data_IF_816023105788
#
_entry.id   IF_816023105788
#
_cell.length_a   1.000
_cell.length_b   1.000
_cell.length_c   1.000
_cell.angle_alpha   90.00
_cell.angle_beta   90.00
_cell.angle_gamma   90.00
#
_symmetry.space_group_name_H-M   'P 1'
#
loop_
_entity.id
_entity.type
_entity.pdbx_description
1 polymer ?
#
# COMPACT_ATOMS: atom_id res chain seq x y z
N UNK A 1 -14.70 23.07 28.41
CA UNK A 1 -14.20 24.29 27.03
C UNK A 1 -14.68 23.58 25.67
N UNK A 2 -15.14 24.45 25.03
CA UNK A 2 -15.72 23.51 23.64
C UNK A 2 -14.65 24.55 22.76
N UNK A 3 -14.71 23.81 21.49
CA UNK A 3 -13.82 24.40 20.60
C UNK A 3 -13.90 23.61 19.49
N UNK A 4 -15.38 24.34 18.44
CA UNK A 4 -15.52 23.42 17.10
C UNK A 4 -14.93 23.79 15.88
N UNK A 5 -14.71 22.93 15.38
CA UNK A 5 -14.05 22.78 13.76
C UNK A 5 -15.03 22.31 12.70
N UNK A 6 -16.26 23.79 12.66
CA UNK A 6 -16.73 23.25 11.02
C UNK A 6 -16.28 23.71 10.30
N UNK A 7 -15.81 22.65 9.08
CA UNK A 7 -15.33 22.55 7.89
C UNK A 7 -16.95 23.11 6.83
N UNK A 8 -16.83 24.49 6.59
CA UNK A 8 -17.66 24.75 5.32
C UNK A 8 -17.73 24.27 4.43
N UNK A 9 -18.04 22.91 3.21
CA UNK A 9 -18.16 23.07 1.98
C UNK A 9 -18.88 24.21 1.45
N UNK A 10 -18.26 25.02 0.72
CA UNK A 10 -19.18 26.13 -0.65
C UNK A 10 -19.37 25.15 -1.69
N UNK A 11 -20.10 24.10 -1.75
CA UNK A 11 -20.55 23.59 -3.31
C UNK A 11 -21.72 25.06 -3.94
N UNK A 12 -21.07 25.35 -4.88
CA UNK A 12 -21.98 26.12 -5.38
C UNK A 12 -23.46 25.16 -6.46
N UNK A 13 -24.60 25.41 -5.94
CA UNK A 13 -26.11 24.83 -6.46
C UNK A 13 -25.48 25.22 -8.37
N UNK A 14 -25.27 24.36 -8.81
CA UNK A 14 -25.84 24.63 -10.28
C UNK A 14 -27.19 25.20 -10.84
N UNK A 15 -26.94 26.45 -10.57
CA UNK A 15 -27.82 27.54 -11.51
C UNK A 15 -28.25 27.16 -12.66
N UNK A 16 -29.68 26.66 -13.25
CA UNK A 16 -30.59 26.89 -14.91
C UNK A 16 -29.52 28.04 -15.12
N UNK A 17 -28.83 27.25 -16.25
CA UNK A 17 -28.60 27.92 -17.80
C UNK A 17 -30.12 28.20 -18.11
N UNK A 18 -30.59 29.30 -17.91
CA UNK A 18 -31.77 29.72 -18.98
C UNK A 18 -30.89 30.08 -20.40
N UNK A 19 -31.43 29.03 -21.32
CA UNK A 19 -31.08 29.67 -22.28
C UNK A 19 -31.81 30.83 -22.84
N UNK A 20 -31.49 32.06 -23.43
CA UNK A 20 -32.26 32.60 -24.22
C UNK A 20 -33.47 32.47 -24.82
N UNK A 21 -34.70 32.31 -24.66
CA UNK A 21 -35.71 32.87 -26.13
C UNK A 21 -35.67 33.87 -26.87
N UNK A 22 -34.69 33.43 -27.98
CA UNK A 22 -34.77 34.34 -29.02
C UNK A 22 -35.97 33.98 -29.97
N UNK A 23 -36.96 35.59 -29.32
CA UNK A 23 -37.79 35.87 -30.09
C UNK A 23 -36.99 36.27 -31.89
N UNK A 24 -37.72 35.64 -32.69
CA UNK A 24 -37.66 35.82 -34.14
C UNK A 24 -38.56 35.84 -34.33
N UNK A 25 -39.44 37.23 -34.68
CA UNK A 25 -40.40 37.62 -35.59
C UNK A 25 -40.07 37.10 -36.96
N UNK A 26 -41.68 37.52 -37.74
CA UNK A 26 -41.80 36.51 -39.19
C UNK A 26 -40.96 37.27 -39.82
N UNK A 27 -39.68 36.99 -40.11
CA UNK A 27 -38.71 37.24 -41.42
C UNK A 27 -39.31 36.43 -42.79
N UNK A 28 -40.15 37.09 -43.23
CA UNK A 28 -40.49 36.18 -44.62
C UNK A 28 -39.42 35.48 -45.28
N UNK A 29 -39.97 34.00 -45.36
CA UNK A 29 -39.00 33.28 -45.79
C UNK A 29 -39.09 33.46 -47.39
N UNK A 30 -37.85 33.81 -47.75
CA UNK A 30 -37.46 33.90 -48.94
C UNK A 30 -37.26 32.46 -49.50
N UNK A 31 -37.65 31.93 -49.81
CA UNK A 31 -37.25 30.05 -50.48
C UNK A 31 -35.91 30.01 -51.05
N UNK A 32 -34.90 30.14 -50.07
CA UNK A 32 -33.72 29.54 -50.81
C UNK A 32 -33.80 28.55 -51.46
N UNK A 33 -33.88 28.20 -52.56
CA UNK A 33 -34.04 27.04 -53.16
C UNK A 33 -32.27 26.06 -52.26
N UNK A 34 -32.86 24.95 -52.13
CA UNK A 34 -31.82 23.97 -51.20
C UNK A 34 -30.59 23.81 -52.20
N UNK A 35 -29.81 24.52 -50.77
CA UNK A 35 -28.14 24.03 -51.58
C UNK A 35 -28.15 22.79 -51.97
N UNK A 36 -27.43 22.32 -53.01
CA UNK A 36 -27.42 20.65 -53.06
C UNK A 36 -26.10 20.03 -51.69
N UNK A 37 -26.77 19.23 -50.70
CA UNK A 37 -25.98 18.57 -50.10
C UNK A 37 -25.47 17.40 -50.27
N UNK A 38 -24.32 17.73 -51.59
CA UNK A 38 -23.49 17.11 -52.29
C UNK A 38 -21.98 17.57 -51.23
N UNK A 39 -22.21 16.71 -50.43
CA UNK A 39 -20.60 15.98 -49.83
C UNK A 39 -19.31 16.39 -49.20
N UNK A 40 -19.35 16.99 -48.21
CA UNK A 40 -18.71 17.38 -47.16
C UNK A 40 -17.93 15.59 -46.80
N UNK A 41 -18.35 14.37 -47.10
CA UNK A 41 -18.40 13.20 -46.91
C UNK A 41 -17.33 12.79 -48.12
N UNK A 42 -18.07 13.12 -49.49
CA UNK A 42 -16.78 12.94 -50.03
C UNK A 42 -15.96 13.27 -50.87
N UNK A 43 -15.34 14.24 -50.23
CA UNK A 43 -14.60 15.20 -50.13
C UNK A 43 -13.19 14.25 -49.58
N UNK A 44 -13.77 13.83 -48.10
CA UNK A 44 -12.70 13.06 -47.56
C UNK A 44 -12.44 11.36 -48.00
N UNK A 45 -13.00 10.85 -49.04
CA UNK A 45 -13.23 9.86 -49.91
C UNK A 45 -12.04 10.16 -50.54
N UNK A 46 -12.43 10.99 -51.65
CA UNK A 46 -11.52 11.56 -52.75
C UNK A 46 -10.10 11.44 -51.84
N UNK A 47 -9.63 11.99 -51.02
CA UNK A 47 -8.00 12.13 -50.67
C UNK A 47 -7.95 10.72 -49.91
N UNK A 48 -8.26 9.87 -49.52
CA UNK A 48 -7.88 8.55 -49.11
C UNK A 48 -7.30 8.04 -50.45
N UNK A 49 -7.66 8.61 -51.73
CA UNK A 49 -6.94 7.75 -52.64
C UNK A 49 -5.30 8.26 -53.23
N UNK A 50 -5.14 9.25 -52.40
CA UNK A 50 -3.60 9.94 -52.64
C UNK A 50 -2.57 9.10 -51.82
N UNK A 51 -1.48 8.82 -52.41
CA UNK A 51 -0.50 7.93 -51.20
C UNK A 51 -0.03 8.74 -50.19
N UNK A 52 -0.58 10.02 -50.03
CA UNK A 52 -0.09 10.69 -48.59
C UNK A 52 -1.39 10.99 -47.64
N UNK A 53 -2.77 10.43 -48.68
CA UNK A 53 -3.78 10.53 -47.62
C UNK A 53 -3.75 9.19 -46.98
N UNK A 54 -3.18 7.43 -47.80
CA UNK A 54 -2.81 6.27 -47.20
C UNK A 54 -2.35 6.88 -46.36
N UNK A 55 -0.69 7.41 -46.03
CA UNK A 55 0.20 7.93 -44.81
C UNK A 55 -0.60 8.43 -43.91
N UNK A 56 -1.38 9.42 -43.57
CA UNK A 56 -2.20 10.16 -42.91
C UNK A 56 -2.68 8.89 -42.30
N UNK A 57 -3.34 8.34 -42.80
CA UNK A 57 -4.27 7.06 -42.49
C UNK A 57 -4.38 6.51 -41.45
N UNK A 58 -2.85 5.71 -41.63
CA UNK A 58 -1.96 4.95 -41.14
C UNK A 58 -1.85 5.65 -39.86
N UNK A 59 -0.94 6.49 -39.89
CA UNK A 59 -0.41 7.49 -39.00
C UNK A 59 -1.39 8.01 -37.68
N UNK A 60 -2.83 8.27 -38.28
CA UNK A 60 -3.92 8.41 -37.41
C UNK A 60 -4.14 6.96 -36.47
N UNK A 61 -4.31 5.78 -37.49
CA UNK A 61 -4.56 4.50 -36.44
C UNK A 61 -3.30 4.30 -35.39
N UNK A 62 -2.28 4.64 -35.51
CA UNK A 62 -0.78 4.29 -35.08
C UNK A 62 -0.97 5.28 -33.96
N UNK A 63 -1.31 6.40 -33.95
CA UNK A 63 -1.33 7.43 -32.95
C UNK A 63 -2.62 7.14 -32.30
N UNK A 64 -3.64 6.77 -32.61
CA UNK A 64 -5.45 5.78 -31.52
C UNK A 64 -4.54 4.80 -30.78
N UNK A 65 -3.18 3.74 -31.44
CA UNK A 65 -3.27 2.56 -31.09
C UNK A 65 -2.58 2.80 -29.54
N UNK A 66 -1.11 3.90 -30.05
CA UNK A 66 -0.42 4.54 -28.62
C UNK A 66 -1.47 5.23 -27.89
N UNK A 67 -1.92 5.90 -28.08
CA UNK A 67 -2.95 6.75 -27.23
C UNK A 67 -3.75 5.49 -26.36
N UNK A 68 -4.43 4.64 -26.52
CA UNK A 68 -4.57 3.55 -26.09
C UNK A 68 -4.02 2.39 -25.08
N UNK A 69 -2.87 2.76 -25.57
CA UNK A 69 -1.69 1.59 -24.67
C UNK A 69 -1.53 2.56 -23.42
N UNK A 70 -1.00 3.90 -24.02
CA UNK A 70 -0.73 4.55 -22.62
C UNK A 70 -1.77 5.16 -21.91
N UNK A 71 -3.01 5.06 -21.60
CA UNK A 71 -3.96 4.93 -21.31
C UNK A 71 -4.11 3.71 -20.06
N UNK A 72 -3.49 2.84 -21.01
CA UNK A 72 -3.91 1.43 -20.06
C UNK A 72 -2.71 1.78 -19.61
N UNK A 73 -1.64 2.17 -19.68
CA UNK A 73 -0.22 2.27 -18.56
C UNK A 73 -0.38 2.84 -18.13
N UNK A 74 -1.28 4.14 -17.81
CA UNK A 74 -1.58 5.03 -16.21
C UNK A 74 -2.29 4.00 -15.53
N UNK A 75 -3.29 3.51 -16.01
CA UNK A 75 -4.16 2.23 -14.99
C UNK A 75 -3.52 1.82 -14.68
N UNK A 76 -2.36 0.98 -15.13
CA UNK A 76 -1.86 0.03 -14.58
C UNK A 76 -0.81 0.49 -13.18
N UNK A 77 -0.54 1.36 -13.82
CA UNK A 77 0.46 2.29 -12.90
C UNK A 77 -0.09 3.00 -11.39
N UNK A 78 -1.30 3.72 -11.47
CA UNK A 78 -2.34 3.68 -10.73
C UNK A 78 -2.84 2.88 -9.80
N UNK A 79 -3.19 1.24 -9.95
CA UNK A 79 -3.24 0.18 -9.66
C UNK A 79 -2.26 -0.23 -9.16
N UNK A 80 -0.80 -0.04 -9.77
CA UNK A 80 0.03 -0.62 -9.18
C UNK A 80 0.18 0.43 -7.61
N UNK A 81 0.36 1.69 -7.69
CA UNK A 81 0.35 1.99 -6.27
C UNK A 81 -0.40 1.87 -5.73
N UNK A 82 -1.83 2.21 -5.95
CA UNK A 82 -2.95 1.60 -4.94
C UNK A 82 -2.56 0.13 -4.14
N UNK A 83 -2.33 -1.17 -5.00
CA UNK A 83 -1.79 -2.10 -4.41
C UNK A 83 -0.10 -1.80 -3.08
N UNK A 84 -0.02 -1.31 -3.62
CA UNK A 84 1.79 -0.83 -3.00
C UNK A 84 1.06 -0.27 -1.60
N UNK A 85 0.26 0.84 -1.39
CA UNK A 85 -0.08 1.52 -0.34
C UNK A 85 -1.15 0.66 0.92
N UNK A 86 -1.42 0.01 -0.29
CA UNK A 86 -2.56 -0.74 0.89
C UNK A 86 -1.31 -2.22 1.40
N UNK A 87 -0.45 -2.45 0.60
CA UNK A 87 0.71 -3.43 1.14
C UNK A 87 1.17 -2.66 2.65
N UNK A 88 1.59 -1.51 2.06
CA UNK A 88 2.27 -0.54 3.00
C UNK A 88 1.36 -0.30 4.21
N UNK A 89 0.39 -0.17 4.51
CA UNK A 89 -0.94 -0.12 5.37
C UNK A 89 -1.28 -1.70 5.98
N UNK A 90 -1.00 -2.16 5.38
CA UNK A 90 -1.20 -3.85 5.73
C UNK A 90 0.79 -3.94 7.07
N UNK A 91 1.42 -3.90 6.13
CA UNK A 91 2.55 -4.13 7.39
C UNK A 91 3.10 -3.21 7.92
N UNK A 92 2.29 -1.75 8.24
CA UNK A 92 2.49 -0.98 9.04
C UNK A 92 1.33 -1.93 10.82
N UNK A 93 0.32 -1.95 10.37
CA UNK A 93 -0.85 -2.85 10.97
C UNK A 93 -0.28 -3.89 11.78
N UNK A 94 0.23 -4.48 10.54
CA UNK A 94 1.13 -5.87 11.69
C UNK A 94 2.15 -5.65 12.64
N UNK A 95 3.24 -4.87 12.10
CA UNK A 95 4.29 -3.97 13.28
C UNK A 95 3.76 -3.69 14.01
N UNK A 96 2.86 -2.92 14.45
CA UNK A 96 1.85 -2.51 15.04
C UNK A 96 1.37 -3.33 16.30
N UNK A 97 0.78 -4.41 15.65
CA UNK A 97 0.57 -5.88 16.37
C UNK A 97 1.37 -6.33 17.21
N UNK A 98 2.57 -6.43 16.68
CA UNK A 98 3.58 -7.25 16.98
C UNK A 98 4.32 -6.55 17.98
N UNK A 99 4.49 -5.30 17.71
CA UNK A 99 4.84 -4.02 19.16
C UNK A 99 4.03 -3.98 20.43
N UNK A 100 2.52 -4.39 20.07
CA UNK A 100 1.95 -4.39 21.16
C UNK A 100 1.97 -5.49 21.95
N UNK A 101 2.14 -7.08 21.33
CA UNK A 101 2.48 -8.14 21.92
C UNK A 101 3.53 -8.17 22.70
N UNK A 102 4.65 -7.47 22.25
CA UNK A 102 5.97 -7.66 22.94
C UNK A 102 6.01 -6.92 24.57
N UNK A 103 5.35 -5.53 23.97
CA UNK A 103 5.02 -5.14 25.34
C UNK A 103 4.26 -5.70 26.64
N UNK A 104 3.13 -6.66 26.03
CA UNK A 104 2.02 -7.14 26.82
C UNK A 104 3.24 -8.24 27.14
N UNK A 105 4.23 -8.84 26.80
CA UNK A 105 5.32 -10.10 27.29
C UNK A 105 5.97 -9.37 28.24
N UNK A 106 6.45 -7.82 28.02
CA UNK A 106 7.42 -7.81 29.37
C UNK A 106 6.49 -7.55 30.13
N UNK A 107 5.34 -6.85 29.84
CA UNK A 107 4.54 -6.01 31.05
C UNK A 107 4.08 -7.64 31.78
N UNK A 108 4.00 -8.56 31.42
CA UNK A 108 3.48 -10.05 31.91
C UNK A 108 5.07 -10.72 32.73
N UNK A 109 5.67 -10.20 31.87
CA UNK A 109 7.39 -10.84 32.65
C UNK A 109 7.58 -9.99 33.59
N UNK A 110 7.65 -8.74 33.70
CA UNK A 110 7.71 -7.93 34.75
C UNK A 110 7.00 -8.04 35.96
N UNK A 111 5.40 -8.04 35.88
CA UNK A 111 4.47 -8.57 36.56
C UNK A 111 4.69 -10.09 37.63
N UNK A 112 5.26 -11.21 36.63
CA UNK A 112 6.27 -12.52 37.39
C UNK A 112 7.38 -12.20 37.87
N UNK A 113 8.19 -11.42 37.79
CA UNK A 113 9.34 -11.04 38.62
C UNK A 113 9.07 -10.57 39.84
N UNK A 114 7.56 -9.52 40.10
CA UNK A 114 7.79 -8.91 40.90
C UNK A 114 7.07 -10.06 42.06
N UNK A 115 5.93 -11.00 41.14
CA UNK A 115 5.21 -12.03 42.00
C UNK A 115 5.78 -12.76 42.62
N UNK A 116 7.05 -12.94 42.10
CA UNK A 116 8.03 -13.95 42.52
C UNK A 116 9.06 -13.53 43.60
N UNK A 117 9.61 -12.38 43.91
CA UNK A 117 10.12 -11.42 44.65
C UNK A 117 8.92 -11.37 46.03
N UNK A 118 7.59 -11.04 45.92
CA UNK A 118 6.57 -11.25 46.67
C UNK A 118 6.41 -12.28 47.85
N UNK A 119 6.49 -13.67 47.19
CA UNK A 119 6.53 -15.07 47.39
C UNK A 119 8.17 -15.11 47.53
N UNK A 120 9.40 -14.87 47.36
CA UNK A 120 9.98 -14.55 47.71
C UNK A 120 10.27 -14.15 49.56
N UNK A 121 10.03 -12.72 49.27
CA UNK A 121 9.79 -12.12 50.74
C UNK A 121 8.66 -12.57 51.63
N UNK A 122 7.55 -13.96 51.18
CA UNK A 122 6.58 -14.15 52.39
C UNK A 122 7.05 -15.48 52.48
N UNK A 123 7.73 -16.24 51.34
CA UNK A 123 8.56 -16.94 52.03
C UNK A 123 9.11 -17.08 53.14
N UNK A 124 10.51 -16.00 53.32
CA UNK A 124 11.37 -15.75 53.69
C UNK A 124 10.90 -15.38 55.56
N UNK A 125 9.78 -14.26 55.08
CA UNK A 125 9.01 -14.06 56.45
C UNK A 125 8.27 -15.16 57.13
N UNK A 126 7.54 -16.41 56.71
CA UNK A 126 6.82 -17.39 57.03
C UNK A 126 8.41 -18.09 57.66
N UNK A 127 9.23 -18.26 56.96
CA UNK A 127 10.72 -19.26 57.37
C UNK A 127 11.30 -17.48 58.67
N UNK A 128 11.17 -16.50 58.61
CA UNK A 128 11.85 -16.15 60.08
C UNK A 128 10.74 -16.42 60.96
N UNK A 129 9.38 -16.07 60.66
CA UNK A 129 8.41 -16.27 61.69
C UNK A 129 8.31 -17.75 62.57
N UNK A 130 7.96 -18.75 61.52
CA UNK A 130 8.64 -20.32 61.41
C UNK A 130 9.93 -20.58 62.16
N UNK A 131 11.05 -20.27 61.85
CA UNK A 131 12.28 -20.13 62.83
C UNK A 131 11.70 -20.23 64.48
N UNK A 132 10.50 -19.29 64.68
CA UNK A 132 10.18 -18.86 65.79
C UNK A 132 8.90 -20.03 66.32
N UNK A 133 8.29 -20.29 65.71
CA UNK A 133 7.26 -21.12 66.11
C UNK A 133 7.45 -22.94 65.51
N UNK A 134 8.11 -23.19 64.52
CA UNK A 134 8.14 -24.34 63.70
C UNK A 134 10.05 -24.98 64.74
N UNK A 135 9.68 -25.23 66.26
CA UNK A 135 9.90 -26.66 66.68
C UNK A 135 8.52 -27.27 65.93
N UNK A 136 8.86 -28.20 64.73
CA UNK A 136 8.25 -29.14 64.08
C UNK A 136 7.19 -28.74 62.63
N UNK A 137 7.32 -28.85 61.54
CA UNK A 137 6.44 -28.32 60.36
C UNK A 137 6.06 -30.49 60.23
N UNK A 138 4.73 -30.26 59.73
CA UNK A 138 4.43 -31.70 59.77
C UNK A 138 4.76 -32.06 58.22
N UNK A 139 4.50 -33.52 58.37
CA UNK A 139 4.75 -34.19 57.09
C UNK A 139 3.99 -34.01 55.68
N UNK A 140 3.14 -33.37 55.87
CA UNK A 140 1.71 -32.93 54.93
C UNK A 140 2.40 -31.72 54.69
N UNK A 141 2.82 -30.72 55.22
CA UNK A 141 3.36 -29.40 54.33
C UNK A 141 4.60 -29.21 53.83
N UNK A 142 5.28 -30.24 54.45
CA UNK A 142 6.39 -30.34 53.55
C UNK A 142 6.69 -31.07 52.03
N UNK A 143 5.48 -31.96 51.99
CA UNK A 143 4.92 -32.41 50.82
C UNK A 143 4.08 -31.89 49.91
N UNK A 144 3.29 -30.91 50.29
CA UNK A 144 2.99 -29.91 49.73
C UNK A 144 3.55 -28.66 49.00
N UNK A 145 4.77 -27.92 49.81
CA UNK A 145 5.84 -27.65 49.85
C UNK A 145 6.99 -28.17 48.50
N UNK A 146 7.20 -29.17 48.63
CA UNK A 146 7.72 -29.85 47.42
C UNK A 146 7.04 -30.12 46.02
N UNK A 147 5.65 -30.29 46.05
CA UNK A 147 4.21 -30.09 45.20
C UNK A 147 4.28 -28.88 44.59
N UNK A 148 4.18 -28.00 45.40
CA UNK A 148 4.40 -26.75 44.60
C UNK A 148 5.65 -26.23 43.94
N UNK A 149 7.02 -26.27 44.55
CA UNK A 149 7.97 -26.34 44.22
C UNK A 149 8.52 -26.83 42.56
N UNK A 150 7.72 -28.32 42.48
CA UNK A 150 7.72 -28.93 41.34
C UNK A 150 7.26 -27.94 40.39
N UNK A 151 5.74 -27.88 40.51
CA UNK A 151 4.98 -27.18 39.40
C UNK A 151 5.72 -25.85 39.32
N UNK A 152 6.20 -24.85 40.32
CA UNK A 152 6.94 -23.84 39.61
C UNK A 152 8.12 -23.90 38.73
N UNK A 153 8.76 -24.92 39.07
CA UNK A 153 9.88 -25.46 38.23
C UNK A 153 9.78 -25.94 36.67
N UNK A 154 8.49 -26.54 36.87
CA UNK A 154 7.45 -27.21 35.35
C UNK A 154 6.89 -25.80 34.69
N UNK A 155 6.27 -24.88 35.43
CA UNK A 155 6.05 -23.47 34.87
C UNK A 155 7.00 -22.70 34.34
N UNK A 156 8.13 -22.48 35.05
CA UNK A 156 9.59 -22.11 34.26
C UNK A 156 9.92 -22.50 33.14
N UNK A 157 10.09 -23.80 33.00
CA UNK A 157 10.94 -24.30 31.72
C UNK A 157 9.59 -24.23 30.87
N UNK A 158 8.17 -24.25 30.93
CA UNK A 158 7.40 -24.36 29.79
C UNK A 158 7.09 -22.53 28.97
N UNK A 159 7.74 -21.56 30.38
CA UNK A 159 8.05 -20.32 29.67
C UNK A 159 9.09 -19.78 29.04
N UNK A 160 10.14 -20.54 28.78
CA UNK A 160 11.53 -20.49 28.58
C UNK A 160 11.53 -21.33 27.40
N UNK A 161 11.24 -22.44 27.01
CA UNK A 161 10.24 -22.92 25.68
C UNK A 161 9.45 -22.23 25.07
N UNK A 162 8.54 -21.41 25.37
CA UNK A 162 7.67 -20.69 24.42
C UNK A 162 8.17 -19.07 23.93
N UNK A 163 9.40 -18.85 24.97
CA UNK A 163 9.87 -17.63 25.18
C UNK A 163 11.19 -17.79 23.16
N UNK A 164 11.81 -18.83 23.61
CA UNK A 164 12.81 -19.33 22.59
C UNK A 164 11.76 -20.22 21.49
N UNK A 165 10.80 -20.29 21.42
CA UNK A 165 9.89 -20.40 20.39
C UNK A 165 9.47 -19.46 19.45
N UNK A 166 9.35 -18.39 19.90
CA UNK A 166 8.93 -16.52 19.55
C UNK A 166 10.30 -16.51 19.07
N UNK A 167 11.19 -16.39 19.77
CA UNK A 167 12.56 -16.05 19.17
C UNK A 167 12.97 -16.12 17.84
N UNK A 168 12.85 -17.81 18.15
CA UNK A 168 13.10 -18.28 16.62
C UNK A 168 11.65 -18.06 15.23
N UNK A 169 10.72 -17.76 15.77
CA UNK A 169 9.57 -17.21 15.29
C UNK A 169 9.88 -15.58 14.41
N UNK A 170 10.38 -14.89 15.44
CA UNK A 170 10.86 -13.39 15.04
C UNK A 170 12.12 -13.48 14.30
N UNK A 171 13.05 -14.31 14.51
CA UNK A 171 14.35 -14.48 13.27
C UNK A 171 13.97 -14.97 11.79
N UNK A 172 13.10 -15.71 11.94
CA UNK A 172 12.40 -16.28 10.70
C UNK A 172 12.12 -15.28 9.59
N UNK A 173 11.03 -13.98 10.42
CA UNK A 173 10.34 -13.04 9.64
C UNK A 173 11.25 -12.02 9.54
N UNK A 174 12.54 -11.54 10.03
CA UNK A 174 13.53 -11.00 10.11
C UNK A 174 14.25 -11.28 8.96
N UNK A 175 14.60 -12.63 8.57
CA UNK A 175 15.23 -13.23 7.35
C UNK A 175 14.48 -12.90 6.07
N UNK A 176 12.84 -12.79 6.20
CA UNK A 176 11.79 -12.76 4.93
C UNK A 176 11.99 -11.71 4.87
N UNK A 177 11.89 -10.52 5.83
CA UNK A 177 11.36 -8.97 5.41
C UNK A 177 13.13 -8.95 4.65
N UNK A 178 14.44 -9.21 5.25
CA UNK A 178 15.43 -8.81 4.46
C UNK A 178 15.44 -9.72 3.32
N UNK A 179 14.78 -11.04 2.86
CA UNK A 179 14.91 -11.30 1.65
C UNK A 179 13.71 -10.75 0.57
N UNK A 180 12.80 -10.22 1.15
CA UNK A 180 11.71 -9.40 0.23
C UNK A 180 12.72 -8.03 0.17
N UNK A 181 13.18 -7.61 0.86
CA UNK A 181 13.69 -6.43 0.76
C UNK A 181 14.36 -6.10 -0.39
N UNK A 182 15.61 -7.26 -0.73
CA UNK A 182 16.48 -7.71 -1.70
C UNK A 182 16.08 -8.02 -3.13
N UNK A 183 14.79 -8.76 -3.26
CA UNK A 183 14.25 -8.86 -4.38
C UNK A 183 13.32 -7.51 -4.73
N UNK A 184 13.13 -6.65 -4.09
CA UNK A 184 12.55 -5.61 -4.18
C UNK A 184 13.49 -4.78 -5.15
N UNK A 185 14.73 -4.54 -4.21
CA UNK A 185 15.92 -4.00 -4.97
C UNK A 185 16.68 -4.23 -6.01
N UNK A 186 16.65 -5.47 -6.19
CA UNK A 186 16.59 -6.26 -8.06
C UNK A 186 16.12 -5.61 -8.51
N UNK A 187 14.71 -5.84 -8.41
CA UNK A 187 13.33 -5.04 -9.59
C UNK A 187 13.45 -3.68 -9.75
N UNK A 188 13.64 -3.17 -9.04
CA UNK A 188 14.04 -1.71 -9.18
C UNK A 188 15.48 -1.30 -9.68
N UNK A 189 16.84 -2.22 -9.58
CA UNK A 189 17.61 -2.27 -10.87
C UNK A 189 17.58 -2.61 -11.75
N UNK A 190 16.76 -3.70 -11.88
CA UNK A 190 16.51 -4.07 -13.52
C UNK A 190 15.47 -2.86 -14.09
N UNK A 191 14.42 -2.34 -13.37
CA UNK A 191 13.72 -1.07 -14.27
C UNK A 191 15.00 -0.14 -14.09
N UNK A 192 15.94 0.61 -13.57
CA UNK A 192 16.39 1.32 -14.24
C UNK A 192 17.84 1.50 -15.18
N UNK A 193 18.25 0.12 -15.55
CA UNK A 193 18.60 -0.41 -16.14
C UNK A 193 18.19 -0.46 -17.75
N UNK A 194 16.55 -0.90 -18.10
CA UNK A 194 15.62 -1.03 -18.99
C UNK A 194 15.47 0.28 -19.06
N UNK A 195 15.43 1.35 -18.09
CA UNK A 195 14.53 2.41 -18.42
C UNK A 195 16.04 3.69 -19.22
N UNK A 196 16.90 3.12 -18.57
CA UNK A 196 18.24 3.83 -19.26
C UNK A 196 18.43 3.34 -20.30
N UNK A 197 18.34 2.08 -21.07
CA UNK A 197 18.99 1.70 -22.32
C UNK A 197 17.32 2.36 -23.40
N UNK A 198 16.41 2.36 -22.93
CA UNK A 198 14.97 2.66 -23.70
C UNK A 198 15.62 4.26 -23.99
N UNK A 199 16.29 5.19 -22.64
CA UNK A 199 16.61 6.41 -23.20
C UNK A 199 17.60 6.88 -24.34
N UNK A 200 18.74 5.96 -24.05
CA UNK A 200 20.33 5.85 -25.01
C UNK A 200 19.13 5.97 -26.37
N UNK A 201 18.26 4.61 -26.78
CA UNK A 201 17.56 4.32 -27.93
C UNK A 201 16.79 5.69 -28.42
N UNK A 202 15.85 6.05 -27.60
CA UNK A 202 15.30 7.39 -27.92
C UNK A 202 16.10 8.56 -28.18
N UNK A 203 16.76 8.72 -27.64
CA UNK A 203 18.11 9.72 -28.03
C UNK A 203 18.59 9.15 -29.58
N UNK A 204 18.94 7.74 -30.00
CA UNK A 204 19.84 7.68 -31.36
C UNK A 204 18.47 7.69 -32.26
N UNK A 205 17.30 7.36 -32.06
CA UNK A 205 16.37 7.58 -32.82
C UNK A 205 16.29 9.04 -33.48
N UNK A 206 16.08 9.86 -32.46
CA UNK A 206 16.18 11.65 -32.31
C UNK A 206 17.21 11.74 -33.24
N UNK A 207 18.49 11.79 -33.00
CA UNK A 207 19.72 11.83 -34.04
C UNK A 207 19.06 11.32 -35.41
N UNK A 208 18.38 9.44 -35.60
CA UNK A 208 18.37 9.45 -37.24
C UNK A 208 17.22 10.61 -37.68
N UNK A 209 16.01 10.27 -36.72
CA UNK A 209 15.38 11.44 -37.57
C UNK A 209 15.95 13.09 -38.02
N UNK A 210 16.97 13.60 -37.09
CA UNK A 210 17.10 14.92 -37.24
C UNK A 210 18.30 14.93 -38.76
N UNK A 211 19.01 13.59 -38.67
CA UNK A 211 19.68 13.19 -39.64
C UNK A 211 19.07 13.33 -40.90
N UNK A 212 18.20 12.59 -41.21
CA UNK A 212 17.06 12.05 -41.95
C UNK A 212 16.35 13.76 -42.55
N UNK A 213 16.18 14.57 -42.21
CA UNK A 213 15.74 15.51 -42.17
C UNK A 213 16.66 16.86 -42.65
N UNK A 214 18.20 16.67 -42.55
CA UNK A 214 18.60 17.50 -43.18
C UNK A 214 19.59 16.72 -44.21
N UNK A 215 19.00 15.50 -44.97
CA UNK A 215 19.16 15.27 -45.69
C UNK A 215 18.35 15.24 -47.19
N UNK A 216 16.92 15.50 -46.40
CA UNK A 216 15.94 16.13 -47.53
C UNK A 216 15.59 17.39 -48.05
#
# INVERSE_FOLDING_TARGET
>A
MQANSRARSNNPTPGRLRWPKNHAGPETVREIPPRPRKDAQSREEQHCDTATGRELAKLRVQLRCLQHEFELEILRRQEARAAQRESEEAHALEVESLRLAVQQAETRARHARVLAEIRERETLKLHTGNLLEDFVCSKREVRVLREALAHAEESKLRAEDRATAAEKRARRAERRSSRISAESDFVKQEARAVFAALRQRDAHLSDLVDFTLQDL
#
